data_IF_698724756899
#
_entry.id   IF_698724756899
#
_cell.length_a   1.000
_cell.length_b   1.000
_cell.length_c   1.000
_cell.angle_alpha   90.00
_cell.angle_beta   90.00
_cell.angle_gamma   90.00
#
_symmetry.space_group_name_H-M   'P 1'
#
loop_
_entity.id
_entity.type
_entity.pdbx_description
1 polymer ?
#
# COMPACT_ATOMS: atom_id res chain seq x y z
N UNK A 1 6.75 -40.30 -32.68
CA UNK A 1 6.29 -41.46 -33.65
C UNK A 1 5.09 -41.39 -34.35
N UNK A 2 5.07 -41.80 -35.36
CA UNK A 2 3.61 -41.81 -36.17
C UNK A 2 4.23 -41.77 -37.69
N UNK A 3 4.37 -42.71 -38.10
CA UNK A 3 3.96 -43.83 -38.89
C UNK A 3 3.72 -43.49 -40.43
N UNK A 4 4.67 -43.75 -41.24
CA UNK A 4 5.11 -44.11 -42.72
C UNK A 4 3.68 -44.70 -43.44
N UNK A 5 3.66 -44.41 -44.33
CA UNK A 5 2.56 -45.09 -45.20
C UNK A 5 2.85 -44.61 -46.80
N UNK A 6 4.01 -45.04 -47.90
CA UNK A 6 3.90 -46.50 -48.56
C UNK A 6 3.37 -46.54 -49.91
N UNK A 7 3.47 -45.83 -50.60
CA UNK A 7 3.14 -45.98 -52.12
C UNK A 7 2.95 -47.13 -52.81
N UNK A 8 1.90 -47.15 -53.21
CA UNK A 8 1.33 -48.55 -53.99
C UNK A 8 1.16 -48.34 -55.47
N UNK A 9 2.60 -48.44 -56.55
CA UNK A 9 2.41 -48.29 -57.30
C UNK A 9 1.91 -49.90 -58.10
N UNK A 10 0.71 -49.70 -58.78
CA UNK A 10 -0.01 -50.86 -59.32
C UNK A 10 0.24 -50.92 -61.09
N UNK A 11 1.46 -51.58 -61.31
CA UNK A 11 1.78 -51.93 -62.43
C UNK A 11 0.31 -53.15 -63.40
N UNK A 12 -0.42 -52.53 -64.12
CA UNK A 12 -1.37 -53.39 -64.98
C UNK A 12 -0.62 -53.59 -66.14
N UNK A 13 -0.63 -55.18 -66.42
CA UNK A 13 -0.82 -55.77 -67.74
C UNK A 13 -0.72 -55.01 -69.18
N UNK A 14 -0.06 -55.37 -69.82
CA UNK A 14 -0.75 -55.54 -71.23
C UNK A 14 0.15 -57.15 -72.23
N UNK A 15 -0.56 -58.32 -72.19
CA UNK A 15 0.04 -59.08 -73.03
C UNK A 15 -0.46 -58.48 -74.32
N UNK A 16 0.00 -58.80 -75.62
CA UNK A 16 -0.36 -59.45 -76.76
C UNK A 16 0.75 -60.45 -77.25
N UNK A 17 0.93 -61.87 -77.15
CA UNK A 17 1.20 -62.38 -78.23
C UNK A 17 1.29 -61.82 -79.82
N UNK A 18 2.35 -62.11 -80.53
CA UNK A 18 2.16 -62.49 -82.19
C UNK A 18 3.07 -63.14 -82.50
N UNK A 19 2.15 -64.65 -82.34
CA UNK A 19 3.01 -65.80 -83.35
C UNK A 19 3.06 -65.64 -84.58
N UNK A 20 3.49 -66.51 -85.51
CA UNK A 20 3.90 -67.38 -86.77
C UNK A 20 4.31 -66.72 -88.07
N UNK A 21 5.38 -66.81 -88.24
CA UNK A 21 5.70 -67.24 -89.69
C UNK A 21 6.42 -68.96 -89.87
N UNK A 22 5.68 -69.17 -89.89
CA UNK A 22 5.66 -70.71 -90.26
C UNK A 22 6.63 -70.79 -91.75
N UNK A 23 7.72 -70.92 -92.22
CA UNK A 23 7.84 -72.79 -92.45
C UNK A 23 7.04 -72.81 -93.79
N UNK A 24 7.85 -72.39 -94.63
CA UNK A 24 7.17 -72.84 -96.45
C UNK A 24 8.36 -73.96 -96.53
N UNK A 25 8.11 -75.52 -96.26
CA UNK A 25 8.31 -76.50 -97.19
C UNK A 25 8.42 -76.60 -98.68
N UNK A 26 9.64 -76.74 -98.78
CA UNK A 26 10.15 -77.29 -100.29
C UNK A 26 10.02 -79.10 -100.44
N UNK A 27 9.14 -79.53 -100.42
CA UNK A 27 9.26 -80.86 -101.21
C UNK A 27 9.65 -80.96 -102.51
N UNK A 28 10.53 -81.44 -103.02
CA UNK A 28 10.77 -81.69 -104.41
C UNK A 28 9.53 -82.71 -105.25
N UNK A 29 10.34 -82.79 -106.67
CA UNK A 29 10.46 -83.78 -107.79
C UNK A 29 11.08 -83.49 -108.99
N UNK A 30 11.93 -84.19 -109.28
CA UNK A 30 12.05 -85.03 -110.37
C UNK A 30 11.63 -84.71 -111.76
N UNK A 31 13.07 -84.58 -112.29
CA UNK A 31 13.76 -85.69 -113.33
C UNK A 31 12.76 -85.80 -114.65
N UNK A 32 13.38 -85.41 -115.82
CA UNK A 32 13.43 -86.18 -116.81
C UNK A 32 14.87 -86.35 -117.48
N UNK A 33 15.37 -87.17 -117.51
CA UNK A 33 15.92 -88.39 -118.26
C UNK A 33 16.03 -87.98 -119.58
N UNK A 34 17.16 -87.89 -120.34
CA UNK A 34 17.79 -88.29 -121.15
C UNK A 34 17.18 -88.84 -122.19
N UNK A 35 18.10 -88.37 -123.55
CA UNK A 35 18.09 -89.23 -124.73
C UNK A 35 19.44 -89.17 -124.88
N UNK A 36 20.14 -90.37 -125.03
CA UNK A 36 21.59 -90.21 -125.35
C UNK A 36 21.15 -91.08 -127.32
N UNK A 37 22.24 -91.25 -127.87
CA UNK A 37 22.62 -92.24 -129.46
C UNK A 37 22.07 -91.25 -130.72
N UNK A 38 22.85 -91.61 -131.67
CA UNK A 38 23.69 -92.25 -131.94
C UNK A 38 24.38 -92.26 -133.17
N UNK A 39 25.62 -92.57 -133.16
CA UNK A 39 26.45 -92.71 -134.36
C UNK A 39 25.61 -93.75 -135.38
N UNK A 40 26.09 -93.66 -136.47
CA UNK A 40 26.06 -94.32 -137.67
C UNK A 40 25.93 -93.87 -139.33
N UNK A 41 26.60 -93.55 -139.39
CA UNK A 41 27.37 -94.63 -140.59
C UNK A 41 26.34 -95.16 -141.60
N UNK A 42 26.88 -94.98 -143.15
CA UNK A 42 26.46 -96.25 -144.09
C UNK A 42 25.82 -95.04 -145.07
N UNK A 43 26.95 -94.90 -145.93
CA UNK A 43 27.52 -96.05 -146.94
C UNK A 43 25.91 -96.29 -148.10
N UNK A 44 25.64 -95.72 -149.01
CA UNK A 44 24.51 -95.65 -149.88
C UNK A 44 24.83 -94.69 -151.26
N UNK A 45 25.23 -95.59 -152.08
CA UNK A 45 25.53 -95.08 -153.40
C UNK A 45 24.07 -95.61 -153.72
N UNK A 46 23.47 -93.88 -154.38
CA UNK A 46 21.76 -94.20 -154.85
C UNK A 46 21.43 -93.26 -155.04
N UNK A 47 22.10 -92.79 -156.63
CA UNK A 47 20.52 -92.07 -156.84
C UNK A 47 20.36 -90.41 -156.51
N UNK A 48 21.19 -89.35 -156.90
CA UNK A 48 20.72 -87.97 -156.19
C UNK A 48 19.86 -87.89 -157.63
N UNK A 49 18.56 -88.21 -157.10
CA UNK A 49 16.95 -87.51 -157.51
C UNK A 49 17.60 -86.60 -156.61
N UNK A 50 17.65 -85.45 -157.54
CA UNK A 50 17.64 -84.20 -157.16
C UNK A 50 15.73 -84.11 -156.59
N UNK A 51 16.44 -83.52 -155.14
CA UNK A 51 15.29 -82.52 -154.28
C UNK A 51 14.28 -81.80 -155.20
N UNK A 52 13.76 -82.04 -156.30
CA UNK A 52 12.81 -80.69 -157.16
C UNK A 52 13.52 -79.70 -156.33
N UNK A 53 13.42 -78.87 -157.63
CA UNK A 53 13.06 -77.32 -157.12
C UNK A 53 12.38 -76.86 -156.06
N UNK A 54 11.26 -77.24 -156.08
CA UNK A 54 10.09 -77.39 -155.05
C UNK A 54 10.33 -78.02 -153.82
N UNK A 55 10.31 -78.83 -153.74
CA UNK A 55 10.98 -79.66 -151.83
C UNK A 55 12.19 -79.13 -151.44
N UNK A 56 13.75 -78.22 -151.84
CA UNK A 56 14.05 -77.23 -151.36
C UNK A 56 13.95 -76.23 -150.55
N UNK A 57 12.73 -75.39 -151.60
CA UNK A 57 11.81 -74.52 -151.24
C UNK A 57 10.94 -74.68 -150.34
N UNK A 58 10.50 -75.71 -150.02
CA UNK A 58 9.75 -76.45 -149.09
C UNK A 58 10.34 -76.25 -147.92
N UNK A 59 11.09 -76.85 -147.82
CA UNK A 59 12.74 -76.95 -146.54
C UNK A 59 12.67 -75.64 -146.22
N UNK A 60 13.65 -74.61 -146.88
CA UNK A 60 13.66 -73.92 -146.94
C UNK A 60 12.69 -72.75 -146.31
N UNK A 61 11.81 -72.66 -146.72
CA UNK A 61 10.67 -72.11 -146.61
C UNK A 61 10.37 -73.04 -145.00
N UNK A 62 9.96 -74.05 -144.60
CA UNK A 62 10.01 -74.08 -143.10
C UNK A 62 10.51 -73.81 -142.06
N UNK A 63 12.03 -73.32 -142.41
CA UNK A 63 13.37 -73.57 -141.55
C UNK A 63 13.47 -72.14 -141.50
N UNK A 64 12.77 -70.80 -142.42
CA UNK A 64 12.73 -69.78 -141.97
C UNK A 64 11.33 -69.28 -141.39
N UNK A 65 10.43 -70.27 -141.22
CA UNK A 65 9.47 -69.64 -140.60
C UNK A 65 9.27 -70.52 -139.08
N UNK A 66 10.51 -71.88 -138.78
CA UNK A 66 10.75 -71.72 -137.40
C UNK A 66 11.89 -70.93 -136.85
N UNK A 67 12.56 -70.10 -137.45
CA UNK A 67 13.24 -68.74 -137.27
C UNK A 67 12.39 -68.06 -136.97
N UNK A 68 11.63 -67.39 -137.89
CA UNK A 68 10.41 -66.58 -137.49
C UNK A 68 9.96 -66.75 -136.32
N UNK A 69 9.14 -68.30 -135.69
CA UNK A 69 8.98 -68.22 -134.96
C UNK A 69 9.46 -68.04 -133.60
N UNK A 70 10.55 -69.01 -133.44
CA UNK A 70 11.21 -68.47 -132.58
C UNK A 70 11.96 -67.09 -132.29
N UNK A 71 11.79 -66.07 -133.05
CA UNK A 71 12.29 -64.75 -132.91
C UNK A 71 10.84 -64.43 -132.48
N UNK A 72 9.63 -64.63 -132.96
CA UNK A 72 8.39 -64.30 -132.65
C UNK A 72 8.38 -65.00 -131.51
N UNK A 73 8.17 -65.73 -130.74
CA UNK A 73 8.86 -66.22 -129.23
C UNK A 73 9.63 -65.39 -128.01
N UNK A 74 11.43 -65.42 -128.69
CA UNK A 74 12.02 -64.26 -128.06
C UNK A 74 11.47 -63.35 -128.18
N UNK A 75 10.95 -62.69 -128.76
CA UNK A 75 10.69 -61.33 -128.64
C UNK A 75 9.02 -61.12 -127.66
N UNK A 76 8.09 -61.86 -127.67
CA UNK A 76 7.57 -62.38 -126.62
C UNK A 76 7.99 -62.05 -124.92
N UNK A 77 8.76 -63.31 -125.62
CA UNK A 77 9.56 -63.31 -123.83
C UNK A 77 9.86 -62.60 -123.37
N UNK A 78 10.71 -61.81 -124.56
CA UNK A 78 11.55 -60.56 -123.95
C UNK A 78 9.99 -59.82 -123.60
N UNK A 79 9.57 -59.31 -124.12
CA UNK A 79 8.16 -57.90 -124.01
C UNK A 79 7.73 -58.47 -122.68
N UNK A 80 7.96 -60.05 -122.13
CA UNK A 80 7.00 -60.57 -121.10
C UNK A 80 7.70 -60.28 -119.87
N UNK A 81 9.42 -60.32 -120.32
CA UNK A 81 10.33 -60.16 -119.25
C UNK A 81 10.05 -58.37 -119.10
N UNK A 82 10.29 -57.80 -119.92
CA UNK A 82 10.55 -56.46 -119.79
C UNK A 82 9.01 -55.88 -118.86
N UNK A 83 7.83 -56.64 -118.71
CA UNK A 83 6.55 -56.27 -118.14
C UNK A 83 6.76 -56.87 -116.52
N UNK A 84 6.84 -57.74 -116.75
CA UNK A 84 7.42 -58.92 -115.19
C UNK A 84 8.32 -57.45 -114.50
N UNK A 85 9.39 -57.09 -115.42
CA UNK A 85 10.68 -56.54 -114.32
C UNK A 85 10.32 -54.67 -113.90
N UNK A 86 9.09 -54.14 -115.07
CA UNK A 86 8.42 -53.30 -114.71
C UNK A 86 7.56 -53.21 -113.32
N UNK A 87 6.18 -54.56 -113.75
CA UNK A 87 5.43 -54.95 -112.61
C UNK A 87 6.34 -54.60 -110.67
N UNK A 88 7.54 -55.51 -110.86
CA UNK A 88 8.48 -55.46 -109.79
C UNK A 88 8.75 -54.49 -109.47
N UNK A 89 9.31 -53.35 -110.75
CA UNK A 89 9.22 -52.68 -109.57
C UNK A 89 8.96 -51.80 -109.00
N UNK A 90 7.28 -51.67 -109.84
CA UNK A 90 6.10 -50.95 -109.46
C UNK A 90 5.69 -51.30 -108.15
N UNK A 91 5.93 -52.86 -107.88
CA UNK A 91 5.66 -53.63 -106.65
C UNK A 91 6.65 -52.51 -105.63
N UNK A 92 7.56 -52.73 -105.97
CA UNK A 92 8.64 -52.32 -105.03
C UNK A 92 8.49 -50.78 -104.71
N UNK A 93 8.16 -50.02 -105.46
CA UNK A 93 7.68 -48.77 -105.39
C UNK A 93 6.67 -48.22 -104.33
N UNK A 94 5.49 -49.21 -104.87
CA UNK A 94 4.53 -49.25 -103.81
C UNK A 94 4.50 -49.65 -102.39
N UNK A 95 5.93 -50.79 -102.30
CA UNK A 95 6.28 -51.02 -101.12
C UNK A 95 6.66 -50.02 -100.22
N UNK A 96 7.74 -49.31 -100.72
CA UNK A 96 7.98 -47.80 -100.31
C UNK A 96 6.96 -47.01 -99.59
N UNK A 97 6.06 -47.01 -100.62
CA UNK A 97 4.76 -45.75 -100.26
C UNK A 97 4.14 -46.05 -98.94
N UNK A 98 4.32 -47.26 -99.08
CA UNK A 98 3.16 -47.97 -98.06
C UNK A 98 3.66 -47.81 -96.56
N UNK A 99 5.32 -48.15 -96.85
CA UNK A 99 6.36 -47.67 -95.48
C UNK A 99 6.09 -46.78 -95.49
N UNK A 100 6.22 -45.36 -96.14
CA UNK A 100 6.15 -44.26 -95.52
C UNK A 100 4.96 -43.60 -95.34
N UNK A 101 3.97 -44.30 -95.78
CA UNK A 101 2.32 -44.20 -94.60
C UNK A 101 2.00 -44.12 -94.04
N UNK A 102 2.84 -45.36 -92.85
CA UNK A 102 2.77 -46.11 -91.68
C UNK A 102 3.30 -45.15 -90.97
N UNK A 103 4.97 -44.56 -91.35
CA UNK A 103 5.35 -43.84 -90.34
C UNK A 103 4.85 -42.61 -89.96
N UNK A 104 3.95 -42.15 -91.23
CA UNK A 104 3.49 -41.06 -91.22
C UNK A 104 1.88 -41.24 -90.08
N UNK A 105 1.58 -42.40 -90.04
CA UNK A 105 0.59 -42.55 -89.22
C UNK A 105 0.97 -42.46 -88.05
N UNK A 106 1.90 -43.35 -88.26
CA UNK A 106 2.73 -43.52 -86.52
C UNK A 106 3.03 -42.12 -85.85
N UNK A 107 3.82 -41.22 -86.63
CA UNK A 107 4.31 -39.42 -86.26
C UNK A 107 2.69 -39.28 -85.79
N UNK A 108 1.22 -38.95 -86.74
CA UNK A 108 0.14 -38.46 -86.58
C UNK A 108 -0.32 -39.12 -85.24
N UNK A 109 -0.48 -40.13 -85.00
CA UNK A 109 -0.98 -40.93 -83.90
C UNK A 109 0.16 -40.37 -82.12
N UNK A 110 0.93 -40.31 -82.66
CA UNK A 110 1.91 -39.92 -81.33
C UNK A 110 1.87 -38.09 -81.21
N UNK A 111 1.63 -37.24 -82.48
CA UNK A 111 1.38 -35.73 -82.21
C UNK A 111 0.45 -35.78 -81.63
N UNK A 112 -0.92 -36.71 -82.03
CA UNK A 112 -2.33 -36.61 -81.34
C UNK A 112 -2.07 -36.78 -79.63
N UNK A 113 -1.29 -37.86 -79.26
CA UNK A 113 -1.37 -38.15 -78.35
C UNK A 113 -0.61 -37.09 -77.10
N UNK A 114 0.51 -36.32 -77.70
CA UNK A 114 1.28 -35.64 -77.15
C UNK A 114 -0.04 -34.32 -77.12
N UNK A 115 -0.67 -33.50 -77.92
CA UNK A 115 -1.73 -32.88 -77.46
C UNK A 115 -2.70 -32.88 -76.77
N UNK A 116 -3.40 -34.38 -76.66
CA UNK A 116 -4.12 -34.43 -75.56
C UNK A 116 -3.24 -34.67 -74.20
N UNK A 117 -2.50 -34.68 -74.05
CA UNK A 117 -1.38 -34.09 -72.70
C UNK A 117 -1.63 -33.13 -72.52
N UNK A 118 -0.86 -32.31 -73.67
CA UNK A 118 -0.88 -30.77 -73.52
C UNK A 118 -2.23 -30.26 -72.95
N UNK A 119 -3.41 -30.65 -73.58
CA UNK A 119 -4.53 -30.22 -73.40
C UNK A 119 -5.08 -30.79 -71.66
N UNK A 120 -4.79 -31.42 -71.21
CA UNK A 120 -4.81 -32.77 -69.94
C UNK A 120 -4.12 -31.23 -68.58
N UNK A 121 -2.77 -31.19 -69.50
CA UNK A 121 -1.79 -30.35 -68.37
C UNK A 121 -2.50 -28.77 -68.45
N UNK A 122 -2.81 -28.05 -69.29
CA UNK A 122 -3.38 -26.88 -69.47
C UNK A 122 -5.01 -26.82 -68.35
N UNK A 123 -5.77 -27.86 -68.78
CA UNK A 123 -6.79 -27.84 -67.51
C UNK A 123 -6.33 -27.72 -66.34
N UNK A 124 -5.48 -28.57 -66.04
CA UNK A 124 -5.13 -28.88 -64.74
C UNK A 124 -4.36 -27.73 -64.28
N UNK A 125 -3.72 -27.08 -64.91
CA UNK A 125 -3.49 -25.81 -64.66
C UNK A 125 -3.81 -24.29 -64.39
N UNK A 126 -5.34 -24.18 -65.24
CA UNK A 126 -6.11 -23.71 -65.20
C UNK A 126 -7.03 -24.07 -63.91
N UNK A 127 -7.42 -24.93 -63.55
CA UNK A 127 -7.77 -24.90 -62.24
C UNK A 127 -6.60 -25.09 -60.62
N UNK A 128 -5.15 -24.92 -61.14
CA UNK A 128 -4.53 -24.57 -59.95
C UNK A 128 -4.08 -22.74 -60.09
N UNK A 129 -4.96 -21.99 -61.36
CA UNK A 129 -4.60 -20.98 -61.19
C UNK A 129 -5.98 -20.30 -60.37
N UNK A 130 -7.46 -20.75 -60.96
CA UNK A 130 -8.54 -20.32 -60.37
C UNK A 130 -8.40 -20.83 -58.97
N UNK A 131 -7.41 -21.71 -58.01
CA UNK A 131 -7.58 -22.32 -56.81
C UNK A 131 -6.73 -20.94 -55.97
N UNK A 132 -5.49 -20.99 -56.64
CA UNK A 132 -4.76 -19.64 -56.07
C UNK A 132 -4.99 -18.27 -56.18
N UNK A 133 -6.19 -18.37 -57.16
CA UNK A 133 -6.52 -16.59 -57.26
C UNK A 133 -7.69 -16.76 -55.93
N UNK A 134 -8.21 -17.46 -55.69
CA UNK A 134 -8.96 -17.56 -54.93
C UNK A 134 -8.35 -17.20 -53.32
N UNK A 135 -7.59 -18.14 -53.02
CA UNK A 135 -6.51 -18.33 -51.65
C UNK A 135 -5.90 -16.68 -51.30
N UNK A 136 -5.18 -16.13 -53.08
CA UNK A 136 -4.49 -14.84 -52.39
C UNK A 136 -5.89 -13.67 -52.29
N UNK A 137 -7.18 -13.69 -52.72
CA UNK A 137 -8.05 -12.74 -52.46
C UNK A 137 -8.64 -12.85 -51.06
N UNK A 138 -8.55 -13.97 -50.56
CA UNK A 138 -8.68 -15.14 -49.10
C UNK A 138 -7.60 -13.87 -48.43
N UNK A 139 -6.64 -13.99 -48.57
CA UNK A 139 -5.51 -13.63 -47.60
C UNK A 139 -5.28 -12.08 -48.21
N UNK A 140 -5.92 -11.45 -49.04
CA UNK A 140 -6.10 -9.97 -49.19
C UNK A 140 -6.91 -9.67 -48.56
N UNK A 141 -7.92 -9.93 -47.97
CA UNK A 141 -9.37 -9.79 -47.06
C UNK A 141 -8.70 -9.94 -45.48
N UNK A 142 -8.21 -11.15 -45.29
CA UNK A 142 -7.55 -11.54 -43.91
C UNK A 142 -6.26 -9.79 -43.69
N UNK A 143 -5.30 -9.52 -44.70
CA UNK A 143 -4.28 -8.15 -44.26
C UNK A 143 -5.35 -7.19 -43.92
N UNK A 144 -6.07 -7.20 -45.12
CA UNK A 144 -7.01 -5.69 -44.67
C UNK A 144 -7.61 -5.37 -43.39
N UNK A 145 -8.52 -6.51 -43.34
CA UNK A 145 -9.14 -6.94 -41.69
C UNK A 145 -7.77 -6.80 -40.66
N UNK A 146 -6.48 -7.08 -40.71
CA UNK A 146 -5.60 -7.61 -39.98
C UNK A 146 -5.38 -6.31 -39.37
N UNK A 147 -4.89 -4.85 -40.41
CA UNK A 147 -4.78 -3.55 -40.75
C UNK A 147 -5.65 -2.84 -39.83
N UNK A 148 -6.60 -3.20 -39.93
CA UNK A 148 -7.99 -2.07 -39.35
C UNK A 148 -8.29 -2.42 -37.93
N UNK A 149 -8.09 -3.64 -37.41
CA UNK A 149 -8.00 -4.00 -35.82
C UNK A 149 -6.63 -3.38 -35.26
N UNK A 150 -5.63 -3.45 -36.02
CA UNK A 150 -4.28 -2.93 -35.96
C UNK A 150 -4.59 -1.14 -35.25
N UNK A 151 -4.87 -0.61 -36.18
CA UNK A 151 -5.41 0.58 -35.99
C UNK A 151 -6.38 0.96 -35.13
N UNK A 152 -6.86 0.27 -35.00
CA UNK A 152 -8.42 0.46 -33.69
C UNK A 152 -7.41 0.05 -32.50
N UNK A 153 -6.79 -0.82 -32.21
CA UNK A 153 -5.75 -1.25 -31.22
C UNK A 153 -4.58 -0.15 -30.53
N UNK A 154 -4.32 0.31 -31.85
CA UNK A 154 -3.27 1.32 -31.57
C UNK A 154 -3.55 3.07 -31.09
N UNK A 155 -5.02 3.27 -31.42
CA UNK A 155 -5.68 4.50 -31.23
C UNK A 155 -6.38 4.46 -29.79
N UNK A 156 -6.86 3.36 -29.20
CA UNK A 156 -7.45 2.76 -27.84
C UNK A 156 -6.33 2.81 -26.93
N UNK A 157 -5.40 2.50 -27.56
CA UNK A 157 -4.08 2.34 -26.51
C UNK A 157 -3.59 3.83 -26.25
N UNK A 158 -3.66 5.09 -27.36
CA UNK A 158 -3.43 5.93 -27.15
C UNK A 158 -3.82 6.68 -26.47
N UNK A 159 -5.38 6.52 -26.49
CA UNK A 159 -6.31 7.25 -25.77
C UNK A 159 -5.95 6.75 -24.04
N UNK A 160 -5.89 5.50 -23.93
CA UNK A 160 -5.59 5.10 -22.50
C UNK A 160 -4.23 5.58 -21.98
N UNK A 161 -3.27 5.75 -22.95
CA UNK A 161 -2.06 6.27 -22.50
C UNK A 161 -2.41 7.77 -22.13
N UNK A 162 -3.08 8.63 -23.12
CA UNK A 162 -3.33 10.23 -22.89
C UNK A 162 -4.31 10.48 -21.16
N UNK A 163 -4.82 9.65 -20.69
CA UNK A 163 -6.02 9.41 -20.16
C UNK A 163 -4.87 9.69 -18.83
N UNK A 164 -4.00 8.19 -18.70
CA UNK A 164 -3.27 7.87 -17.32
C UNK A 164 -2.20 8.99 -17.25
N UNK A 165 -1.31 9.87 -18.48
CA UNK A 165 -0.54 10.70 -18.23
C UNK A 165 -1.54 11.84 -17.44
N UNK A 166 -3.08 12.20 -17.62
CA UNK A 166 -3.34 13.29 -17.14
C UNK A 166 -3.35 12.95 -15.48
N UNK A 167 -4.14 11.68 -15.12
CA UNK A 167 -4.41 10.89 -14.25
C UNK A 167 -2.95 11.19 -13.41
N UNK A 168 -2.05 10.53 -13.94
CA UNK A 168 -0.36 10.73 -13.13
C UNK A 168 -0.33 12.22 -12.91
N UNK A 169 -0.44 13.19 -13.78
CA UNK A 169 0.19 14.96 -13.37
C UNK A 169 -0.97 15.41 -12.45
N UNK A 170 -2.20 14.93 -11.97
CA UNK A 170 -3.18 15.18 -10.94
C UNK A 170 -2.28 14.59 -9.58
N UNK A 171 -2.19 13.52 -9.91
CA UNK A 171 -1.94 12.71 -8.57
C UNK A 171 -0.73 13.21 -8.12
N UNK A 172 0.51 13.89 -9.29
CA UNK A 172 1.73 14.06 -8.87
C UNK A 172 1.29 15.59 -7.93
N UNK A 173 0.52 16.13 -8.61
CA UNK A 173 0.38 17.73 -7.74
C UNK A 173 -0.47 17.35 -5.97
N UNK A 174 -1.40 16.41 -6.60
CA UNK A 174 -2.25 16.01 -4.80
C UNK A 174 -0.67 16.04 -4.00
N UNK A 175 -0.31 14.80 -4.60
CA UNK A 175 0.95 14.59 -3.79
C UNK A 175 2.15 16.01 -3.28
N UNK A 176 1.86 16.32 -4.20
CA UNK A 176 2.84 17.95 -3.35
C UNK A 176 2.05 18.50 -2.56
N UNK A 177 1.41 18.51 -3.06
CA UNK A 177 0.23 19.38 -1.70
C UNK A 177 0.42 18.83 -0.37
N UNK A 178 0.22 17.88 -0.26
CA UNK A 178 0.11 16.82 1.46
C UNK A 178 1.76 17.06 1.61
N UNK A 179 2.22 16.73 0.58
CA UNK A 179 3.89 17.25 1.46
C UNK A 179 3.83 18.82 2.17
N UNK A 180 4.05 19.41 1.41
CA UNK A 180 3.47 20.82 2.21
C UNK A 180 2.98 21.02 3.44
N UNK A 181 1.48 20.03 3.01
CA UNK A 181 0.59 20.19 4.87
C UNK A 181 1.14 19.40 5.83
N UNK A 182 2.12 18.49 5.34
CA UNK A 182 3.02 17.69 6.15
C UNK A 182 4.06 18.69 7.14
N UNK A 183 5.08 18.75 5.91
CA UNK A 183 5.84 19.94 6.80
C UNK A 183 5.46 21.01 7.38
N UNK A 184 4.86 21.70 7.15
CA UNK A 184 2.98 22.76 7.36
C UNK A 184 3.05 22.71 8.82
N UNK A 185 2.74 21.33 9.25
CA UNK A 185 1.70 20.55 10.29
C UNK A 185 3.17 20.25 11.68
N UNK A 186 4.82 19.52 10.79
CA UNK A 186 5.65 19.98 11.78
C UNK A 186 5.95 21.05 12.16
N UNK A 187 6.22 21.57 11.28
CA UNK A 187 6.33 23.00 11.88
C UNK A 187 5.87 23.77 13.01
N UNK A 188 4.65 23.70 12.82
CA UNK A 188 3.44 24.31 13.92
C UNK A 188 3.57 23.42 14.75
N UNK A 189 3.27 21.95 14.98
CA UNK A 189 3.61 21.06 16.26
C UNK A 189 4.92 21.19 17.61
N UNK A 190 6.12 21.79 16.38
CA UNK A 190 7.51 21.63 16.84
C UNK A 190 7.17 23.31 17.92
N UNK A 191 6.47 24.34 17.12
CA UNK A 191 6.40 25.74 17.92
C UNK A 191 6.05 25.40 18.52
N UNK A 192 4.48 24.56 18.92
CA UNK A 192 3.34 24.91 19.94
C UNK A 192 4.21 24.12 21.47
N UNK A 193 4.64 22.95 20.98
CA UNK A 193 5.58 22.19 21.74
C UNK A 193 6.71 22.83 22.77
N UNK A 194 7.84 23.82 22.07
CA UNK A 194 8.88 24.91 22.43
C UNK A 194 8.00 25.51 22.97
N UNK A 195 6.88 26.69 23.18
CA UNK A 195 6.40 27.55 23.98
C UNK A 195 5.69 26.82 25.03
N UNK A 196 4.86 25.76 24.73
CA UNK A 196 4.51 24.85 26.20
C UNK A 196 5.19 24.50 26.94
N UNK A 197 6.48 24.12 26.74
CA UNK A 197 7.73 23.68 27.51
C UNK A 197 8.23 25.09 27.95
N UNK A 198 7.77 26.16 27.67
CA UNK A 198 8.75 27.14 27.91
C UNK A 198 7.79 28.01 28.83
N UNK A 199 6.51 28.06 29.06
CA UNK A 199 5.60 27.98 29.98
C UNK A 199 5.01 27.01 31.25
N UNK A 200 5.71 25.84 30.74
CA UNK A 200 5.74 24.92 32.12
C UNK A 200 6.93 25.54 33.22
N UNK A 201 7.92 25.28 32.42
CA UNK A 201 8.85 26.04 32.91
C UNK A 201 8.95 27.04 33.80
N UNK A 202 8.37 27.89 33.34
CA UNK A 202 7.99 29.39 34.17
C UNK A 202 7.20 29.21 35.41
N UNK A 203 6.45 28.42 34.76
CA UNK A 203 4.85 27.99 36.09
C UNK A 203 5.93 27.10 36.95
N UNK A 204 6.60 26.39 36.91
CA UNK A 204 7.60 25.66 37.73
C UNK A 204 8.49 26.57 38.96
N UNK A 205 9.11 27.35 38.11
CA UNK A 205 9.72 29.07 38.59
C UNK A 205 8.69 29.59 39.71
N UNK A 206 7.36 29.69 39.49
CA UNK A 206 6.53 30.24 40.34
C UNK A 206 6.53 29.68 41.41
N UNK A 207 6.23 28.39 40.67
CA UNK A 207 5.59 27.37 42.25
C UNK A 207 6.23 27.05 43.09
N UNK A 208 7.80 27.03 42.69
CA UNK A 208 8.72 26.30 43.89
C UNK A 208 8.82 28.03 44.45
N UNK A 209 9.09 29.30 43.93
CA UNK A 209 8.92 30.46 44.79
C UNK A 209 7.63 31.14 45.83
N UNK A 210 6.48 30.16 45.26
CA UNK A 210 5.05 29.86 46.19
C UNK A 210 5.39 29.10 47.37
N UNK A 211 5.85 27.99 47.03
CA UNK A 211 6.75 27.10 48.24
C UNK A 211 7.75 27.52 49.33
N UNK A 212 8.22 28.55 48.79
CA UNK A 212 8.60 28.99 49.62
C UNK A 212 8.40 30.17 50.34
N UNK A 213 7.93 30.95 50.10
CA UNK A 213 6.70 32.09 50.20
C UNK A 213 5.73 31.56 51.50
N UNK A 214 5.27 30.42 51.30
CA UNK A 214 4.15 29.59 52.32
C UNK A 214 5.25 28.93 53.32
N UNK A 215 6.43 28.43 53.15
CA UNK A 215 7.15 27.84 54.18
C UNK A 215 7.40 28.92 55.01
N UNK A 216 8.44 30.26 54.21
CA UNK A 216 8.12 31.40 55.54
C UNK A 216 7.27 31.89 55.93
N UNK A 217 5.99 31.86 55.77
CA UNK A 217 4.60 32.51 56.25
C UNK A 217 4.49 31.84 57.69
N UNK A 218 4.74 30.25 57.47
CA UNK A 218 4.14 29.25 58.35
C UNK A 218 4.92 29.73 59.15
N UNK A 219 6.38 29.73 59.22
CA UNK A 219 7.64 30.15 60.53
C UNK A 219 7.05 31.21 60.85
N UNK A 220 6.59 32.43 60.22
CA UNK A 220 6.01 33.69 60.83
C UNK A 220 4.63 33.16 61.79
N UNK A 221 3.94 32.65 61.30
CA UNK A 221 2.69 32.60 62.41
C UNK A 221 2.73 32.27 63.33
N UNK A 222 4.37 30.74 63.87
CA UNK A 222 4.52 29.91 64.34
C UNK A 222 5.02 31.01 65.88
N UNK A 223 6.05 31.93 65.05
CA UNK A 223 6.49 32.86 65.86
C UNK A 223 5.76 34.23 66.48
N UNK A 224 4.36 34.41 66.17
CA UNK A 224 3.31 35.31 66.23
C UNK A 224 2.96 34.35 67.53
N UNK A 225 2.27 33.08 67.11
CA UNK A 225 1.68 32.64 67.79
C UNK A 225 2.26 32.56 69.25
N UNK A 226 3.54 32.04 69.31
CA UNK A 226 4.28 31.63 70.64
C UNK A 226 4.55 33.39 71.43
N UNK A 227 4.49 34.63 70.49
CA UNK A 227 4.58 35.89 71.34
C UNK A 227 3.58 36.18 71.74
N UNK A 228 2.27 36.11 70.86
CA UNK A 228 1.13 36.09 71.68
C UNK A 228 1.02 35.04 72.94
N UNK A 229 1.32 34.01 73.18
CA UNK A 229 1.46 32.96 74.24
C UNK A 229 2.26 33.83 75.89
N UNK A 230 3.14 33.83 75.38
CA UNK A 230 4.19 34.97 75.96
C UNK A 230 3.23 36.19 76.70
N UNK A 231 2.72 37.15 75.66
CA UNK A 231 2.10 38.09 76.12
C UNK A 231 0.28 37.78 76.72
N UNK A 232 -0.31 36.66 76.90
CA UNK A 232 -0.72 36.26 77.79
C UNK A 232 -0.70 35.70 79.12
N UNK A 233 0.45 35.41 79.49
CA UNK A 233 1.01 34.77 80.73
C UNK A 233 1.25 36.15 81.42
N UNK A 234 2.08 37.07 80.66
CA UNK A 234 2.74 38.50 81.48
C UNK A 234 1.25 39.32 81.94
N UNK A 235 0.42 39.15 80.81
CA UNK A 235 -1.35 39.62 81.24
C UNK A 235 -2.10 38.93 82.37
N UNK A 236 -1.94 38.05 82.71
CA UNK A 236 -2.09 36.66 83.83
C UNK A 236 -1.36 37.55 85.26
N UNK A 237 -0.19 37.25 85.02
CA UNK A 237 1.01 37.79 86.06
C UNK A 237 0.30 39.33 86.33
N UNK A 238 0.15 40.40 85.64
CA UNK A 238 -0.19 41.36 85.71
C UNK A 238 -2.21 41.99 86.43
N UNK A 239 -2.87 40.89 86.05
CA UNK A 239 -4.13 40.69 86.83
C UNK A 239 -3.82 40.47 88.30
N UNK A 240 -3.22 38.95 88.56
CA UNK A 240 -2.36 38.85 90.02
C UNK A 240 -2.08 39.91 90.38
N UNK A 241 -0.89 40.85 90.22
CA UNK A 241 -0.75 42.00 90.79
C UNK A 241 -1.66 42.99 91.00
N UNK A 242 -2.39 43.39 90.29
CA UNK A 242 -3.69 44.41 90.98
C UNK A 242 -4.66 44.06 91.41
N UNK A 243 -4.70 42.94 91.12
CA UNK A 243 -5.58 42.32 92.58
C UNK A 243 -5.20 42.07 93.94
N UNK A 244 -4.03 42.20 93.94
CA UNK A 244 -3.02 41.61 95.02
C UNK A 244 -3.01 43.03 95.73
N UNK A 245 -2.30 44.25 94.83
CA UNK A 245 -2.42 46.20 95.14
C UNK A 245 -3.79 46.73 95.60
N UNK A 246 -4.75 46.52 94.69
CA UNK A 246 -6.27 46.46 95.49
C UNK A 246 -6.37 45.87 96.70
N UNK A 247 -6.19 44.68 97.29
CA UNK A 247 -6.32 43.98 98.64
C UNK A 247 -5.49 45.02 99.55
N UNK A 248 -4.09 45.19 99.01
CA UNK A 248 -3.55 45.79 100.15
C UNK A 248 -4.09 47.38 100.22
N UNK A 249 -4.70 47.70 99.32
CA UNK A 249 -5.19 49.33 99.14
C UNK A 249 -6.51 49.19 99.90
N UNK A 250 -7.53 48.03 100.25
CA UNK A 250 -8.49 47.99 100.53
C UNK A 250 -8.56 47.93 102.17
N UNK A 251 -7.18 47.09 102.24
CA UNK A 251 -6.92 46.80 104.47
C UNK A 251 -6.50 48.27 104.68
N UNK A 252 -5.69 48.92 104.12
CA UNK A 252 -4.93 50.44 104.05
C UNK A 252 -6.44 51.38 104.52
N UNK A 253 -7.30 51.57 103.78
CA UNK A 253 -8.43 51.94 103.78
C UNK A 253 -9.11 51.70 104.80
N UNK A 254 -9.48 50.27 105.48
CA UNK A 254 -10.00 49.70 106.91
C UNK A 254 -9.33 50.59 108.09
N UNK A 255 -7.73 50.79 107.78
CA UNK A 255 -6.64 50.97 108.86
C UNK A 255 -6.91 52.07 109.47
N UNK A 256 -6.90 53.05 107.82
CA UNK A 256 -7.07 54.19 108.04
C UNK A 256 -8.77 54.84 108.61
N UNK A 257 -9.80 54.54 108.42
CA UNK A 257 -10.69 54.35 109.08
C UNK A 257 -10.41 54.67 110.41
N UNK A 258 -10.01 52.86 111.23
CA UNK A 258 -9.78 52.64 112.14
C UNK A 258 -9.13 53.78 113.40
N UNK A 259 -8.08 54.00 112.80
CA UNK A 259 -7.23 55.35 112.85
C UNK A 259 -7.72 56.45 113.21
N UNK A 260 -8.92 57.08 112.01
CA UNK A 260 -9.48 57.90 112.42
C UNK A 260 -10.51 58.22 113.62
N UNK A 261 -11.07 56.41 113.79
CA UNK A 261 -11.93 56.20 114.83
C UNK A 261 -11.39 57.21 116.05
N UNK A 262 -10.07 55.95 116.37
CA UNK A 262 -9.23 56.49 117.48
C UNK A 262 -8.96 57.26 118.08
N UNK A 263 -8.72 58.27 116.84
CA UNK A 263 -7.80 59.72 116.86
C UNK A 263 -9.03 60.77 117.62
N UNK A 264 -10.55 60.17 116.77
CA UNK A 264 -11.49 61.20 117.04
C UNK A 264 -12.02 60.85 118.87
N UNK A 265 -11.86 59.66 119.51
CA UNK A 265 -11.72 58.86 120.73
C UNK A 265 -10.98 59.59 121.34
N UNK A 266 -10.06 59.76 120.81
CA UNK A 266 -8.57 60.39 121.65
C UNK A 266 -8.75 61.95 121.93
N UNK A 267 -9.65 62.53 120.85
CA UNK A 267 -9.69 64.08 121.17
C UNK A 267 -10.74 64.68 122.00
N UNK A 268 -12.48 63.48 121.96
CA UNK A 268 -13.00 63.49 122.95
C UNK A 268 -12.46 63.48 124.95
N UNK A 269 -11.83 62.50 124.90
CA UNK A 269 -11.00 61.92 125.91
C UNK A 269 -10.24 63.15 126.23
N UNK A 270 -9.64 63.62 125.54
CA UNK A 270 -8.62 65.32 125.92
C UNK A 270 -9.47 66.22 126.43
N UNK A 271 -10.66 66.31 125.84
CA UNK A 271 -11.51 67.52 126.16
C UNK A 271 -11.79 67.02 127.56
N UNK A 272 -12.20 65.89 127.92
CA UNK A 272 -12.83 65.48 128.99
C UNK A 272 -11.58 66.10 130.01
N UNK A 273 -10.25 65.30 129.93
CA UNK A 273 -9.39 65.82 130.51
C UNK A 273 -9.01 67.01 131.19
N UNK A 274 -9.29 68.34 129.83
CA UNK A 274 -9.31 69.30 129.64
C UNK A 274 -10.28 69.79 130.94
N UNK A 275 -11.34 69.57 130.72
CA UNK A 275 -12.24 69.77 131.65
C UNK A 275 -12.14 69.60 133.03
N UNK A 276 -11.66 68.18 133.27
CA UNK A 276 -11.50 68.07 134.90
C UNK A 276 -10.34 68.58 135.66
N UNK A 277 -9.42 68.61 134.96
CA UNK A 277 -8.17 69.66 135.59
C UNK A 277 -8.87 71.23 135.75
N UNK A 278 -9.41 71.80 134.57
CA UNK A 278 -9.90 73.04 134.91
C UNK A 278 -10.79 72.77 136.44
N UNK A 279 -11.09 71.69 137.18
CA UNK A 279 -11.74 71.94 138.59
C UNK A 279 -11.08 72.46 139.66
N UNK A 280 -11.90 73.34 140.23
CA UNK A 280 -10.87 73.89 141.58
C UNK A 280 -11.42 73.14 142.80
N UNK A 281 -10.60 73.34 143.75
CA UNK A 281 -10.74 72.42 144.94
C UNK A 281 -11.95 73.01 146.19
N UNK A 282 -12.78 73.40 145.61
CA UNK A 282 -14.00 74.31 146.31
C UNK A 282 -15.03 72.79 146.47
N UNK A 283 -15.85 72.94 147.19
CA UNK A 283 -16.83 71.15 148.02
C UNK A 283 -17.65 71.02 146.75
N UNK A 284 -17.92 71.98 145.78
CA UNK A 284 -18.56 71.57 144.40
C UNK A 284 -18.04 72.37 143.20
N UNK A 285 -17.79 71.69 142.34
CA UNK A 285 -16.78 72.79 141.38
C UNK A 285 -17.35 71.91 140.03
N UNK A 286 -17.42 72.86 138.87
CA UNK A 286 -17.83 72.87 137.38
C UNK A 286 -16.92 73.20 136.53
N UNK A 287 -16.25 72.96 135.49
CA UNK A 287 -15.58 73.29 134.48
C UNK A 287 -16.05 72.81 132.51
N UNK A 288 -15.18 73.56 131.91
CA UNK A 288 -15.38 73.05 130.65
C UNK A 288 -14.10 73.11 129.94
N UNK A 289 -13.82 71.93 129.37
CA UNK A 289 -12.63 71.18 128.71
C UNK A 289 -12.65 71.91 127.17
N UNK A 290 -11.91 72.06 126.65
CA UNK A 290 -11.84 72.36 124.93
C UNK A 290 -10.63 71.36 124.46
N UNK A 291 -10.82 70.59 123.43
CA UNK A 291 -9.85 70.26 122.79
C UNK A 291 -10.09 69.81 121.09
N UNK A 292 -9.38 70.37 120.08
CA UNK A 292 -9.14 70.12 118.55
C UNK A 292 -10.33 70.39 118.77
N UNK A 293 -11.81 71.31 118.70
CA UNK A 293 -12.99 71.64 118.45
C UNK A 293 -13.80 70.58 118.95
N UNK A 294 -13.67 69.73 120.11
CA UNK A 294 -14.74 69.03 120.78
C UNK A 294 -14.14 69.45 122.07
N UNK A 295 -15.86 69.65 122.88
CA UNK A 295 -15.98 69.76 124.18
C UNK A 295 -16.57 69.32 125.37
N UNK A 296 -15.99 69.16 126.36
CA UNK A 296 -16.37 68.35 127.23
C UNK A 296 -16.53 69.22 128.84
N UNK A 297 -17.68 68.77 129.20
CA UNK A 297 -18.01 69.17 130.53
C UNK A 297 -17.73 68.30 131.77
N UNK A 298 -17.08 69.13 132.99
CA UNK A 298 -17.12 67.88 134.01
C UNK A 298 -17.37 68.67 135.28
N UNK A 299 -17.72 67.76 136.56
CA UNK A 299 -18.41 68.55 137.56
C UNK A 299 -17.58 67.80 138.44
N UNK A 300 -17.12 68.11 139.65
CA UNK A 300 -15.66 67.56 140.47
C UNK A 300 -16.50 67.95 142.20
N UNK A 301 -16.60 67.28 142.88
CA UNK A 301 -16.63 67.12 144.49
C UNK A 301 -15.33 66.83 144.99
N UNK A 302 -15.55 67.96 145.99
CA UNK A 302 -14.29 67.72 147.16
C UNK A 302 -14.50 67.76 148.37
N UNK A 303 -14.00 66.94 149.05
CA UNK A 303 -14.40 66.15 150.45
C UNK A 303 -12.94 66.33 151.32
N UNK A 304 -13.20 67.43 152.19
CA UNK A 304 -12.05 67.31 153.14
C UNK A 304 -12.13 66.17 154.60
N UNK A 305 -11.52 65.30 154.28
CA UNK A 305 -11.32 64.11 155.38
C UNK A 305 -10.68 64.72 157.17
N UNK A 306 -9.32 65.33 156.57
CA UNK A 306 -9.05 65.28 157.61
C UNK A 306 -8.73 67.30 157.75
N UNK A 307 -8.38 68.06 158.17
CA UNK A 307 -7.66 69.13 158.03
C UNK A 307 -6.23 69.19 156.88
N UNK A 308 -5.64 68.45 156.85
CA UNK A 308 -4.48 68.16 156.02
C UNK A 308 -5.00 66.94 154.71
N UNK A 309 -5.92 66.78 154.60
CA UNK A 309 -6.32 65.46 153.36
C UNK A 309 -7.71 65.43 152.77
N UNK A 310 -7.22 66.06 151.61
CA UNK A 310 -8.82 66.63 151.14
C UNK A 310 -8.71 64.99 149.88
N UNK A 311 -10.10 64.45 149.23
CA UNK A 311 -10.49 63.93 148.33
C UNK A 311 -11.35 64.34 147.51
N UNK A 312 -10.62 64.32 145.99
CA UNK A 312 -11.64 65.19 145.18
C UNK A 312 -12.36 63.54 144.22
N UNK A 313 -13.43 63.80 143.99
CA UNK A 313 -14.30 62.64 143.03
C UNK A 313 -14.44 63.22 141.87
N UNK A 314 -14.72 63.26 140.63
CA UNK A 314 -14.77 64.29 139.28
C UNK A 314 -15.14 62.88 138.61
N UNK A 315 -16.21 63.57 137.79
CA UNK A 315 -16.91 62.95 136.30
C UNK A 315 -17.22 63.74 135.48
N UNK A 316 -16.52 63.39 134.12
CA UNK A 316 -16.87 64.35 132.83
C UNK A 316 -17.70 63.55 131.74
N UNK A 317 -18.65 64.30 130.88
CA UNK A 317 -18.99 64.02 129.73
C UNK A 317 -18.34 64.92 128.63
N UNK A 318 -18.39 64.32 127.09
CA UNK A 318 -18.55 65.13 125.99
C UNK A 318 -19.79 66.00 125.91
N UNK A 319 -20.11 66.56 125.36
CA UNK A 319 -21.00 67.53 125.15
C UNK A 319 -22.09 66.60 124.21
N UNK A 320 -21.38 65.57 123.19
CA UNK A 320 -22.15 64.84 122.47
C UNK A 320 -22.75 63.56 123.61
N UNK A 321 -22.16 63.48 124.80
CA UNK A 321 -22.61 62.48 125.39
C UNK A 321 -21.89 61.07 125.19
N UNK A 322 -20.70 60.83 124.17
CA UNK A 322 -20.01 59.78 123.65
C UNK A 322 -19.47 59.26 124.14
N UNK A 323 -18.12 60.10 125.21
CA UNK A 323 -17.54 59.69 126.45
C UNK A 323 -17.55 60.12 127.45
N UNK A 324 -17.69 59.45 128.11
CA UNK A 324 -17.24 59.87 129.40
C UNK A 324 -15.82 59.21 130.64
N UNK A 325 -15.77 60.42 131.49
CA UNK A 325 -14.58 59.65 132.00
C UNK A 325 -14.93 59.84 134.02
N UNK A 326 -14.35 59.47 134.88
CA UNK A 326 -14.68 59.32 136.55
C UNK A 326 -13.11 59.42 136.42
N UNK A 327 -12.71 60.41 137.84
CA UNK A 327 -11.26 60.57 138.25
C UNK A 327 -11.48 60.71 139.91
N UNK A 328 -9.96 60.04 140.78
CA UNK A 328 -10.41 60.36 142.14
C UNK A 328 -9.17 61.01 142.40
N UNK A 329 -8.79 61.75 142.91
CA UNK A 329 -7.34 62.27 143.69
C UNK A 329 -7.73 62.64 145.16
N UNK A 330 -6.41 62.03 145.96
CA UNK A 330 -6.11 62.41 147.33
C UNK A 330 -5.37 63.10 147.41
N UNK A 331 -4.95 64.52 148.18
CA UNK A 331 -4.29 65.15 148.26
C UNK A 331 -4.38 65.52 150.16
N UNK A 332 -2.96 65.26 150.17
CA UNK A 332 -2.48 65.33 151.73
C UNK A 332 -0.86 66.91 151.18
N UNK A 333 -1.17 67.45 152.72
CA UNK A 333 -0.26 68.23 152.68
C UNK A 333 0.60 68.27 153.72
N UNK A 334 1.74 68.32 154.08
CA UNK A 334 2.51 68.62 155.28
C UNK A 334 2.77 69.81 155.37
N UNK A 335 2.31 70.42 156.72
CA UNK A 335 2.50 71.69 157.61
C UNK A 335 4.63 71.88 157.56
#
# INVERSE_FOLDING_TARGET
MHKFRLSAIVVASVLSTNALAESIDLPGRAQSTGITGRDGRDGRDGRDGQLSTEQLKLINGLSERIKAGEALTNKYFAQTHDILDKNLAETANNSRLIYSLDLIKADAVSTDARFTEARENIGSNTTKIATNTKSINSLSERIEAGEALTDTRFTETRKNISSNTTKIATNTKSINSLSERIEAGEALTDTRFTETRKNISSNTTKIATNTKNVANNTKAIISNSNTLERYGKQLNEHDEKITFLNNKVDRNTGLIKENTYRINKLEHGMSLMAAMSNLTQDDVTMALGYYNGNTALAMGINYALMPNMNVKFSAAADTEFTQTSLGVGIGYSFQ
#
